data_IF_465136153781
#
_entry.id   IF_465136153781
#
_cell.length_a   1.000
_cell.length_b   1.000
_cell.length_c   1.000
_cell.angle_alpha   90.00
_cell.angle_beta   90.00
_cell.angle_gamma   90.00
#
_symmetry.space_group_name_H-M   'P 1'
#
loop_
_entity.id
_entity.type
_entity.pdbx_description
1 polymer ?
#
# COMPACT_ATOMS: atom_id res chain seq x y z
N UNK A 1 -0.49 -39.03 2.84
CA UNK A 1 0.00 -38.59 1.66
C UNK A 1 -1.33 -37.51 1.28
N UNK A 2 -1.11 -36.74 0.21
CA UNK A 2 -1.63 -35.81 0.22
C UNK A 2 -1.95 -34.36 1.00
N UNK A 3 -0.98 -34.01 0.90
CA UNK A 3 -0.79 -32.45 1.72
C UNK A 3 -0.31 -31.32 1.07
N UNK A 4 -0.86 -31.42 -0.53
CA UNK A 4 -0.14 -30.76 -1.64
C UNK A 4 -1.11 -30.42 -2.10
N UNK A 5 -2.20 -29.40 -2.34
CA UNK A 5 -1.68 -27.99 -2.99
C UNK A 5 -2.64 -26.88 -2.65
N UNK A 6 -3.46 -26.87 -1.89
CA UNK A 6 -4.54 -25.50 -1.70
C UNK A 6 -3.64 -24.12 -2.24
N UNK A 7 -2.49 -24.24 -1.41
CA UNK A 7 -1.82 -22.40 -2.01
C UNK A 7 -1.41 -22.49 -3.03
N UNK A 8 -1.15 -23.59 -3.87
CA UNK A 8 -1.03 -23.51 -5.21
C UNK A 8 -1.79 -23.30 -6.25
N UNK A 9 -3.34 -23.93 -5.98
CA UNK A 9 -4.23 -23.30 -6.53
C UNK A 9 -4.99 -22.24 -6.61
N UNK A 10 -4.75 -21.56 -5.09
CA UNK A 10 -4.53 -19.80 -4.76
C UNK A 10 -4.08 -19.10 -5.53
N UNK A 11 -3.03 -19.26 -5.31
CA UNK A 11 -2.00 -18.40 -6.41
C UNK A 11 -1.89 -18.25 -7.84
N UNK A 12 -2.50 -19.40 -8.20
CA UNK A 12 -2.56 -19.67 -9.67
C UNK A 12 -3.92 -18.68 -10.15
N UNK A 13 -5.05 -18.95 -9.45
CA UNK A 13 -5.98 -18.22 -9.69
C UNK A 13 -6.31 -16.96 -9.45
N UNK A 14 -5.55 -16.25 -8.54
CA UNK A 14 -5.13 -14.77 -8.23
C UNK A 14 -4.22 -14.11 -9.31
N UNK A 15 -3.29 -15.26 -9.87
CA UNK A 15 -2.59 -14.51 -10.83
C UNK A 15 -3.16 -14.88 -12.26
N UNK A 16 -3.64 -15.74 -12.26
CA UNK A 16 -4.87 -15.36 -13.90
C UNK A 16 -5.73 -14.53 -13.24
N UNK A 17 -6.19 -14.33 -12.36
CA UNK A 17 -6.84 -13.11 -12.43
C UNK A 17 -6.46 -11.72 -12.83
N UNK A 18 -5.41 -11.70 -12.04
CA UNK A 18 -4.49 -10.55 -12.25
C UNK A 18 -3.66 -10.25 -13.27
N UNK A 19 -4.11 -11.11 -13.96
CA UNK A 19 -3.23 -11.51 -15.84
C UNK A 19 -4.30 -11.16 -16.79
N UNK A 20 -5.44 -11.58 -16.34
CA UNK A 20 -6.34 -11.63 -17.07
C UNK A 20 -7.09 -9.89 -17.08
N UNK A 21 -6.66 -9.28 -15.74
CA UNK A 21 -7.26 -8.07 -15.02
C UNK A 21 -6.14 -6.88 -16.20
N UNK A 22 -4.83 -7.11 -16.23
CA UNK A 22 -4.28 -6.53 -17.03
C UNK A 22 -4.13 -6.64 -18.49
N UNK A 23 -4.71 -7.68 -19.59
CA UNK A 23 -4.71 -7.85 -20.50
C UNK A 23 -5.90 -7.55 -20.84
N UNK A 24 -7.39 -7.40 -19.88
CA UNK A 24 -8.19 -6.36 -20.03
C UNK A 24 -8.55 -5.09 -20.59
N UNK A 25 -7.53 -4.67 -19.16
CA UNK A 25 -7.50 -3.32 -19.11
C UNK A 25 -6.19 -2.79 -20.37
N UNK A 26 -5.92 -3.19 -20.87
CA UNK A 26 -4.97 -3.08 -21.89
C UNK A 26 -5.79 -2.93 -23.12
N UNK A 27 -6.54 -4.28 -23.50
CA UNK A 27 -7.28 -4.23 -24.59
C UNK A 27 -8.45 -3.39 -25.06
N UNK A 28 -8.75 -2.67 -23.20
CA UNK A 28 -9.72 -1.64 -23.06
C UNK A 28 -8.89 0.06 -23.52
N UNK A 29 -7.84 -0.12 -23.09
CA UNK A 29 -6.66 1.28 -23.60
C UNK A 29 -6.73 1.25 -24.62
N UNK A 30 -6.77 0.07 -25.67
CA UNK A 30 -6.96 0.62 -26.94
C UNK A 30 -8.04 0.63 -27.74
N UNK A 31 -8.96 0.57 -27.13
CA UNK A 31 -10.32 1.10 -28.00
C UNK A 31 -10.90 -0.24 -28.54
N UNK A 32 -10.96 -1.80 -27.85
CA UNK A 32 -10.77 -2.51 -28.75
C UNK A 32 -12.15 -3.94 -28.02
N UNK A 33 -12.74 -2.94 -26.65
CA UNK A 33 -13.41 -3.63 -25.96
C UNK A 33 -14.52 -2.66 -25.20
N UNK A 34 -15.48 -3.11 -25.22
CA UNK A 34 -16.28 -2.03 -24.48
C UNK A 34 -17.26 -3.31 -23.24
N UNK A 35 -16.97 -3.20 -22.30
CA UNK A 35 -17.99 -3.85 -21.44
C UNK A 35 -19.13 -3.37 -21.10
N UNK A 36 -20.23 -4.05 -21.01
CA UNK A 36 -21.75 -4.00 -20.17
C UNK A 36 -21.24 -3.76 -19.00
N UNK A 37 -22.14 -2.99 -18.30
CA UNK A 37 -22.13 -2.69 -16.94
C UNK A 37 -22.85 -4.54 -16.10
N UNK A 38 -23.45 -5.34 -17.08
CA UNK A 38 -23.48 -6.32 -16.50
C UNK A 38 -22.44 -7.56 -16.95
N UNK A 39 -21.26 -7.03 -17.34
CA UNK A 39 -19.85 -7.94 -17.71
C UNK A 39 -19.05 -7.45 -16.00
N UNK A 40 -19.03 -6.26 -15.80
CA UNK A 40 -18.83 -5.65 -14.90
C UNK A 40 -19.18 -5.95 -13.44
N UNK A 41 -20.72 -6.16 -13.53
CA UNK A 41 -21.68 -6.72 -12.91
C UNK A 41 -21.14 -8.06 -12.10
N UNK A 42 -21.27 -9.28 -13.30
CA UNK A 42 -20.95 -10.37 -13.39
C UNK A 42 -18.90 -11.06 -13.19
N UNK A 43 -17.95 -9.72 -13.41
CA UNK A 43 -16.59 -10.11 -13.03
C UNK A 43 -16.73 -9.49 -11.75
N UNK A 44 -17.53 -8.73 -10.93
CA UNK A 44 -17.65 -8.62 -9.49
C UNK A 44 -18.16 -9.70 -8.76
N UNK A 45 -19.08 -10.27 -9.53
CA UNK A 45 -19.77 -11.54 -8.73
C UNK A 45 -19.34 -12.45 -8.54
N UNK A 46 -18.32 -12.68 -9.88
CA UNK A 46 -17.14 -13.77 -9.43
C UNK A 46 -16.14 -13.62 -8.87
N UNK A 47 -15.89 -12.63 -8.24
CA UNK A 47 -14.54 -12.22 -6.96
C UNK A 47 -15.14 -13.18 -6.07
N UNK A 48 -13.70 -13.05 -5.09
CA UNK A 48 -13.89 -13.28 -3.68
C UNK A 48 -15.34 -13.58 -2.86
N UNK A 49 -15.25 -14.36 -1.54
CA UNK A 49 -16.77 -14.16 -1.20
C UNK A 49 -16.38 -12.92 -0.30
N UNK A 50 -15.51 -12.10 -0.06
CA UNK A 50 -15.39 -11.02 0.43
C UNK A 50 -15.89 -9.68 -0.49
N UNK A 51 -15.67 -9.89 -1.44
CA UNK A 51 -16.13 -8.88 -2.83
C UNK A 51 -17.66 -9.12 -2.69
N UNK A 52 -18.30 -10.17 -2.53
CA UNK A 52 -19.49 -10.40 -2.85
C UNK A 52 -20.22 -9.59 -1.90
N UNK A 53 -19.72 -9.83 -0.46
CA UNK A 53 -20.44 -9.49 0.47
C UNK A 53 -20.49 -7.96 0.86
N UNK A 54 -19.15 -7.45 0.42
CA UNK A 54 -19.25 -5.78 0.31
C UNK A 54 -20.35 -5.23 -0.66
N UNK A 55 -20.93 -5.64 -1.77
CA UNK A 55 -21.18 -5.15 -2.63
C UNK A 55 -22.63 -5.26 -2.44
N UNK A 56 -22.66 -6.21 -1.78
CA UNK A 56 -24.48 -6.70 -0.78
C UNK A 56 -24.30 -5.69 0.18
N UNK A 57 -23.58 -4.89 1.24
CA UNK A 57 -23.67 -4.06 2.25
C UNK A 57 -24.12 -2.49 1.40
N UNK A 58 -22.84 -2.61 0.30
CA UNK A 58 -23.14 -0.70 -0.21
C UNK A 58 -24.37 -0.82 -0.88
N UNK A 59 -24.96 -2.50 -1.67
CA UNK A 59 -26.25 -1.88 -2.48
C UNK A 59 -27.29 -2.05 -1.52
N UNK A 60 -27.19 -2.32 -0.30
CA UNK A 60 -28.45 -2.14 1.10
C UNK A 60 -28.10 -1.08 1.53
N UNK A 61 -26.85 -0.28 1.55
CA UNK A 61 -26.88 0.90 2.20
C UNK A 61 -27.51 2.41 0.95
N UNK A 62 -27.79 2.03 -0.43
CA UNK A 62 -27.80 2.48 -1.32
C UNK A 62 -26.38 3.33 -1.89
N UNK A 63 -25.48 2.77 -2.19
CA UNK A 63 -24.25 3.29 -2.39
C UNK A 63 -24.26 2.66 -3.93
N UNK A 64 -23.43 3.40 -4.31
CA UNK A 64 -23.47 3.52 -6.19
C UNK A 64 -22.51 2.10 -6.72
N UNK A 65 -23.23 1.22 -7.26
CA UNK A 65 -22.13 0.29 -7.74
C UNK A 65 -21.02 0.76 -9.18
N UNK A 66 -20.09 0.27 -9.25
CA UNK A 66 -19.17 1.35 -9.54
C UNK A 66 -19.57 1.12 -11.28
N UNK A 67 -19.77 1.98 -12.29
CA UNK A 67 -20.39 2.28 -13.49
C UNK A 67 -19.27 2.43 -14.55
N UNK A 68 -18.03 2.30 -14.03
CA UNK A 68 -16.82 2.31 -14.90
C UNK A 68 -15.54 0.97 -14.91
N UNK A 69 -15.10 0.40 -15.44
CA UNK A 69 -13.88 -0.29 -15.09
C UNK A 69 -12.98 0.13 -14.50
N UNK A 70 -12.44 1.32 -14.47
CA UNK A 70 -11.81 2.08 -13.88
C UNK A 70 -12.07 2.67 -12.40
N UNK A 71 -13.54 2.80 -12.14
CA UNK A 71 -14.36 2.79 -10.72
C UNK A 71 -13.93 1.44 -10.11
N UNK A 72 -14.39 0.47 -11.05
CA UNK A 72 -14.09 -1.10 -10.56
C UNK A 72 -12.58 -1.26 -10.15
N UNK A 73 -11.63 -1.14 -11.20
CA UNK A 73 -10.62 -0.84 -10.76
C UNK A 73 -9.57 0.05 -9.14
N UNK A 74 -10.14 1.11 -9.29
CA UNK A 74 -10.00 1.79 -8.05
C UNK A 74 -10.69 0.69 -6.71
N UNK A 75 -12.38 0.75 -7.17
CA UNK A 75 -12.89 0.12 -6.29
C UNK A 75 -12.00 -2.09 -5.53
N UNK A 76 -11.49 -2.35 -6.73
CA UNK A 76 -10.35 -3.20 -6.56
C UNK A 76 -10.17 -3.18 -5.88
N UNK A 77 -8.98 -2.12 -5.92
CA UNK A 77 -7.42 -1.86 -5.24
C UNK A 77 -8.15 -1.59 -3.49
N UNK A 78 -9.18 -0.72 -3.10
CA UNK A 78 -9.42 -0.15 -2.12
C UNK A 78 -10.42 -2.17 -1.21
N UNK A 79 -10.39 -2.98 -1.86
CA UNK A 79 -10.87 -4.15 -1.86
C UNK A 79 -9.91 -4.97 -1.62
N UNK A 80 -8.71 -5.25 -2.33
CA UNK A 80 -7.65 -5.55 -2.39
C UNK A 80 -6.35 -4.91 -1.96
N UNK A 81 -5.97 -4.13 -1.31
CA UNK A 81 -4.83 -3.44 -0.64
C UNK A 81 -4.19 -4.24 -0.55
N UNK A 82 -3.33 -5.43 -0.85
CA UNK A 82 -1.98 -5.81 -0.65
C UNK A 82 -0.84 -4.87 0.08
N UNK A 83 -0.97 -4.96 1.47
CA UNK A 83 -0.20 -4.22 2.28
C UNK A 83 1.53 -5.16 2.48
N UNK A 84 2.57 -4.40 2.21
CA UNK A 84 3.72 -5.27 2.38
C UNK A 84 4.83 -4.94 3.35
N UNK A 85 5.11 -5.34 4.48
CA UNK A 85 6.34 -4.52 5.23
C UNK A 85 7.50 -5.22 5.02
N UNK A 86 8.65 -4.40 4.56
CA UNK A 86 9.98 -4.96 4.31
C UNK A 86 10.80 -4.61 5.95
N UNK A 87 11.47 -5.09 6.29
CA UNK A 87 12.52 -5.21 7.34
C UNK A 87 13.88 -5.90 7.13
N UNK A 88 15.14 -5.75 7.30
CA UNK A 88 15.98 -5.79 7.84
C UNK A 88 16.31 -6.78 8.71
N UNK A 89 15.53 -7.35 9.89
CA UNK A 89 15.41 -8.18 10.62
C UNK A 89 13.65 -8.69 11.55
N UNK A 90 14.12 -9.90 12.02
CA UNK A 90 12.52 -10.37 12.29
C UNK A 90 11.17 -9.32 13.00
N UNK A 91 10.40 -9.29 13.19
CA UNK A 91 9.14 -8.05 13.63
C UNK A 91 8.83 -9.47 15.02
N UNK A 92 9.52 -8.92 16.07
CA UNK A 92 8.58 -9.90 16.93
C UNK A 92 7.53 -8.97 17.60
N UNK A 93 7.23 -7.94 17.74
CA UNK A 93 5.82 -7.03 18.15
C UNK A 93 5.87 -5.58 17.28
N UNK A 94 4.52 -4.97 17.05
CA UNK A 94 4.25 -3.47 16.41
C UNK A 94 3.80 -3.08 17.34
N UNK A 95 4.42 -1.77 17.95
CA UNK A 95 3.99 -0.63 19.40
C UNK A 95 3.24 0.29 18.65
N UNK A 96 2.31 1.05 19.09
CA UNK A 96 1.92 2.00 18.66
C UNK A 96 2.86 3.28 19.15
N UNK A 97 2.90 4.46 18.40
CA UNK A 97 4.11 5.48 17.96
C UNK A 97 3.39 6.89 18.46
N UNK A 98 3.66 7.45 19.01
CA UNK A 98 3.66 9.28 19.42
C UNK A 98 4.15 10.03 18.02
N UNK A 99 3.36 10.18 17.25
CA UNK A 99 3.78 11.81 16.33
C UNK A 99 4.57 13.12 17.46
N UNK A 100 5.49 13.25 17.24
CA UNK A 100 6.46 14.19 17.85
C UNK A 100 5.99 15.64 17.00
N UNK A 101 6.18 16.82 17.36
CA UNK A 101 5.84 18.03 16.67
C UNK A 101 7.10 17.95 15.34
N UNK A 102 6.45 18.53 14.25
CA UNK A 102 7.73 18.59 13.38
C UNK A 102 8.64 19.72 13.13
N UNK A 103 9.72 19.48 12.91
CA UNK A 103 10.82 19.99 13.13
C UNK A 103 11.35 20.81 12.02
N UNK A 104 11.16 19.82 10.41
CA UNK A 104 11.43 19.87 9.07
C UNK A 104 9.81 19.67 7.99
N UNK A 105 10.20 20.56 7.36
CA UNK A 105 9.04 20.53 6.02
C UNK A 105 8.83 19.07 5.38
N UNK A 106 10.24 18.51 5.79
CA UNK A 106 10.33 16.70 4.83
C UNK A 106 10.21 15.90 6.03
N UNK A 107 9.86 16.08 7.32
CA UNK A 107 9.78 15.10 8.49
C UNK A 107 8.51 14.27 8.06
N UNK A 108 8.96 12.72 8.15
CA UNK A 108 7.92 12.07 7.88
C UNK A 108 6.99 11.52 9.15
N UNK A 109 5.85 10.60 9.15
CA UNK A 109 5.78 10.23 10.37
C UNK A 109 6.12 9.36 11.11
N UNK A 110 6.34 8.98 12.32
CA UNK A 110 6.97 8.00 13.04
C UNK A 110 6.06 6.81 12.45
N UNK A 111 6.09 5.96 12.49
CA UNK A 111 5.25 4.37 13.14
C UNK A 111 5.67 3.40 11.83
N UNK A 112 4.51 2.03 11.76
CA UNK A 112 4.77 0.89 11.28
C UNK A 112 4.59 1.39 9.31
N UNK A 113 5.75 1.27 8.95
CA UNK A 113 5.67 1.91 7.25
C UNK A 113 5.41 0.09 6.92
N UNK A 114 4.49 0.41 5.72
CA UNK A 114 3.79 -0.13 4.86
C UNK A 114 4.03 -0.10 3.78
N UNK A 115 4.41 -0.44 2.68
CA UNK A 115 4.62 -0.53 1.25
C UNK A 115 2.92 -1.00 0.80
N UNK A 116 2.03 -0.19 -0.51
CA UNK A 116 0.93 -0.73 -1.25
C UNK A 116 1.74 -1.31 -2.55
N UNK A 117 1.31 -2.61 -2.38
CA UNK A 117 2.09 -3.77 -3.96
C UNK A 117 1.33 -2.93 -5.20
N UNK A 118 2.39 -2.62 -5.81
CA UNK A 118 1.67 -2.35 -7.16
C UNK A 118 2.53 -1.89 -8.17
N UNK A 119 2.66 -1.29 -9.15
CA UNK A 119 3.97 -0.78 -10.22
C UNK A 119 4.97 -0.11 -9.37
N UNK A 120 4.53 0.69 -8.53
CA UNK A 120 5.16 2.23 -7.82
C UNK A 120 5.60 1.96 -5.96
N UNK A 121 5.42 0.67 -5.85
CA UNK A 121 5.67 0.06 -4.72
C UNK A 121 6.89 -0.18 -4.13
N UNK A 122 7.35 -0.13 -2.97
CA UNK A 122 8.85 -0.10 -2.40
C UNK A 122 9.54 -1.34 -3.11
N UNK A 123 9.50 -2.22 -3.21
CA UNK A 123 10.37 -3.07 -4.05
C UNK A 123 10.81 -2.68 -5.52
N UNK A 124 9.73 -2.27 -6.21
CA UNK A 124 9.85 -1.75 -7.20
C UNK A 124 10.45 -0.36 -7.24
N UNK A 125 10.30 0.69 -6.68
CA UNK A 125 11.15 1.80 -6.70
C UNK A 125 12.53 1.59 -6.01
N UNK A 126 13.05 0.76 -5.19
CA UNK A 126 14.36 0.42 -4.49
C UNK A 126 14.06 -1.22 -4.62
N UNK A 127 15.03 -1.30 -5.78
CA UNK A 127 15.30 -2.65 -6.50
C UNK A 127 16.98 -2.96 -5.37
N UNK A 128 17.11 -4.24 -4.96
CA UNK A 128 18.11 -4.37 -4.00
C UNK A 128 18.47 -3.90 -2.68
N UNK A 129 17.59 -2.85 -2.17
CA UNK A 129 17.51 -2.31 -0.16
C UNK A 129 17.61 -3.48 0.60
N UNK A 130 18.27 -3.18 0.77
CA UNK A 130 18.73 -4.07 1.92
C UNK A 130 17.22 -4.63 3.26
N UNK A 131 16.86 -3.41 3.23
CA UNK A 131 15.07 -3.51 3.75
C UNK A 131 14.55 -4.89 3.14
N UNK A 132 14.84 -5.10 2.26
CA UNK A 132 13.94 -6.07 1.27
C UNK A 132 14.22 -7.50 1.58
N UNK A 133 15.05 -7.97 3.18
CA UNK A 133 15.36 -9.20 3.37
C UNK A 133 13.98 -9.71 3.68
N UNK A 134 13.63 -9.28 4.79
CA UNK A 134 12.49 -10.03 5.55
C UNK A 134 11.25 -9.03 4.88
N UNK A 135 10.03 -10.34 4.27
CA UNK A 135 8.72 -9.75 3.72
C UNK A 135 7.69 -10.12 4.45
N UNK A 136 6.70 -9.45 5.01
CA UNK A 136 5.61 -9.51 5.87
C UNK A 136 4.46 -8.59 4.87
N UNK A 137 3.42 -9.73 4.93
CA UNK A 137 1.86 -9.57 4.57
C UNK A 137 1.08 -8.76 6.10
N UNK A 138 0.93 -7.54 5.76
CA UNK A 138 -0.08 -7.04 6.92
C UNK A 138 -1.32 -6.66 6.76
N UNK A 139 -2.22 -6.92 7.29
CA UNK A 139 -3.60 -7.00 7.71
C UNK A 139 -3.94 -5.75 8.50
N UNK A 140 -5.06 -5.04 7.83
CA UNK A 140 -5.42 -3.83 8.60
C UNK A 140 -6.46 -4.53 9.82
N UNK A 141 -7.04 -4.34 10.73
CA UNK A 141 -8.21 -4.45 11.90
C UNK A 141 -9.32 -4.12 10.82
N UNK A 142 -10.49 -4.79 10.52
CA UNK A 142 -12.04 -4.79 9.97
C UNK A 142 -12.34 -3.42 10.65
N UNK A 143 -12.21 -2.25 11.55
CA UNK A 143 -12.42 -1.04 12.48
C UNK A 143 -11.30 -0.18 12.30
N UNK A 144 -10.39 -0.23 11.51
CA UNK A 144 -9.04 0.69 11.52
C UNK A 144 -9.88 2.00 10.77
N UNK A 145 -9.22 3.57 11.78
CA UNK A 145 -9.47 4.60 11.02
C UNK A 145 -8.52 5.28 10.04
N UNK A 146 -7.94 4.83 9.09
CA UNK A 146 -6.50 5.11 8.14
C UNK A 146 -7.18 6.02 7.43
N UNK A 147 -6.28 7.01 7.09
CA UNK A 147 -7.00 8.28 5.70
C UNK A 147 -5.74 7.98 4.81
N UNK A 148 -6.97 7.51 4.08
CA UNK A 148 -6.66 7.31 2.39
C UNK A 148 -6.24 7.96 1.39
N UNK A 149 -5.44 8.26 0.88
CA UNK A 149 -4.87 9.12 -0.28
C UNK A 149 -4.65 8.70 -1.41
N UNK A 150 -5.87 8.68 -2.24
CA UNK A 150 -5.69 7.92 -3.89
C UNK A 150 -5.98 9.25 -5.40
N UNK A 151 -5.65 10.62 -4.80
CA UNK A 151 -6.04 11.68 -5.68
C UNK A 151 -4.54 12.94 -5.21
N UNK A 152 -4.53 13.83 -6.74
CA UNK A 152 -3.70 14.96 -5.87
C UNK A 152 -4.65 15.93 -5.42
N UNK A 153 -6.33 15.98 -5.73
CA UNK A 153 -6.90 16.78 -4.71
C UNK A 153 -6.84 16.44 -3.72
N UNK A 154 -6.60 15.25 -3.11
CA UNK A 154 -6.58 14.87 -1.29
C UNK A 154 -5.82 15.43 -0.55
N UNK A 155 -4.24 14.96 -1.66
CA UNK A 155 -2.96 15.47 -0.82
C UNK A 155 -2.80 17.07 -0.94
N UNK A 156 -3.60 17.75 -1.64
CA UNK A 156 -3.79 19.27 -1.58
C UNK A 156 -4.72 19.50 -0.47
N UNK A 157 -5.75 18.97 -0.41
CA UNK A 157 -6.43 19.26 0.68
C UNK A 157 -5.99 19.04 1.78
N UNK A 158 -4.88 17.67 2.35
CA UNK A 158 -4.72 17.31 3.45
C UNK A 158 -3.74 18.61 3.95
N UNK A 159 -2.94 19.04 2.63
CA UNK A 159 -2.11 20.13 3.34
C UNK A 159 -2.95 21.08 3.32
N UNK A 160 -3.80 21.63 2.89
CA UNK A 160 -4.16 22.67 3.61
C UNK A 160 -4.89 22.62 4.78
N UNK A 161 -5.75 21.54 5.35
CA UNK A 161 -5.91 21.15 6.98
C UNK A 161 -4.59 20.62 7.62
N UNK A 162 -3.60 20.16 7.01
CA UNK A 162 -2.70 19.61 8.55
C UNK A 162 -1.48 20.14 7.80
N UNK A 163 -1.45 21.01 7.25
CA UNK A 163 -0.19 22.07 6.98
C UNK A 163 0.21 22.81 7.82
N UNK A 164 1.66 22.77 8.27
CA UNK A 164 2.54 23.67 8.93
C UNK A 164 3.33 24.60 8.36
N UNK A 165 3.28 25.95 8.60
CA UNK A 165 4.34 26.83 8.07
C UNK A 165 5.20 27.12 9.23
N UNK A 166 6.71 26.39 9.66
CA UNK A 166 7.75 26.39 10.09
C UNK A 166 8.22 27.97 10.17
N UNK A 167 8.70 28.73 11.22
CA UNK A 167 9.42 29.86 11.06
C UNK A 167 10.57 29.58 10.76
N UNK A 168 10.98 30.24 9.63
CA UNK A 168 12.17 30.32 8.64
C UNK A 168 12.27 29.51 7.55
N UNK A 169 10.74 28.40 7.34
CA UNK A 169 11.16 27.75 6.46
C UNK A 169 10.05 28.23 5.10
N UNK A 170 10.56 28.00 3.78
CA UNK A 170 10.16 28.21 2.89
C UNK A 170 8.99 26.77 2.38
N UNK A 171 9.29 25.88 2.87
CA UNK A 171 8.53 24.79 2.55
C UNK A 171 7.05 24.22 3.40
N UNK A 172 5.98 24.29 3.71
CA UNK A 172 4.71 23.77 4.38
C UNK A 172 5.33 22.31 4.76
N UNK A 173 5.09 22.09 6.00
CA UNK A 173 5.63 20.80 6.80
C UNK A 173 3.94 20.39 7.21
N UNK A 174 3.77 18.88 7.24
CA UNK A 174 2.69 18.68 7.75
C UNK A 174 2.81 18.35 9.71
N UNK A 175 1.46 18.79 9.87
CA UNK A 175 1.31 18.46 11.49
C UNK A 175 0.98 17.61 11.82
N UNK A 176 1.92 16.45 11.86
CA UNK A 176 1.86 14.91 12.22
C UNK A 176 1.06 14.37 13.87
N UNK A 177 1.34 15.01 14.94
CA UNK A 177 0.64 15.21 15.90
C UNK A 177 -1.05 15.99 15.90
N UNK A 178 -1.52 16.67 14.66
CA UNK A 178 -2.77 16.93 14.38
C UNK A 178 -3.51 15.75 13.64
N UNK A 179 -2.80 15.11 12.76
CA UNK A 179 -2.72 14.14 11.68
C UNK A 179 -3.36 12.74 12.90
N UNK A 180 -2.58 12.65 13.59
CA UNK A 180 -2.46 11.36 14.83
C UNK A 180 -3.17 11.40 15.84
N UNK A 181 -4.02 12.68 15.77
CA UNK A 181 -5.42 13.30 16.87
C UNK A 181 -6.79 12.32 16.11
N UNK A 182 -6.81 12.39 14.69
CA UNK A 182 -8.00 12.20 13.64
C UNK A 182 -7.59 11.04 13.35
N UNK A 183 -6.62 10.34 13.21
CA UNK A 183 -5.99 8.98 12.56
C UNK A 183 -4.90 8.19 13.18
N UNK A 184 -5.35 6.74 12.67
CA UNK A 184 -4.55 6.07 13.04
C UNK A 184 -3.01 5.67 12.20
N UNK A 185 -3.18 6.36 11.36
CA UNK A 185 -1.91 5.89 10.36
C UNK A 185 -2.56 6.90 8.53
N UNK A 186 -1.85 6.74 7.91
CA UNK A 186 -1.92 7.23 6.41
C UNK A 186 -1.70 6.25 5.74
N UNK A 187 -2.30 6.14 4.20
CA UNK A 187 -2.12 5.15 3.59
C UNK A 187 -1.92 6.41 1.72
N UNK A 188 -0.83 6.26 1.12
CA UNK A 188 -0.56 7.24 -0.45
C UNK A 188 -0.52 6.34 -1.59
N UNK A 189 -1.60 5.67 -1.95
CA UNK A 189 -1.69 5.10 -3.33
C UNK A 189 -2.64 5.48 -4.19
N UNK A 190 -2.50 5.71 -5.62
CA UNK A 190 -0.87 5.49 -5.94
C UNK A 190 -0.05 6.66 -5.84
N UNK A 191 1.58 6.11 -6.57
CA UNK A 191 2.33 7.01 -6.15
C UNK A 191 2.51 8.13 -7.37
N UNK A 192 2.59 9.21 -6.78
CA UNK A 192 2.21 10.44 -7.93
C UNK A 192 3.69 10.96 -8.21
N UNK A 193 4.26 10.41 -8.94
CA UNK A 193 5.61 10.76 -8.99
C UNK A 193 5.92 12.08 -10.01
N UNK A 194 4.72 12.90 -10.64
CA UNK A 194 4.86 14.01 -11.10
C UNK A 194 4.52 15.30 -10.22
N UNK A 195 4.68 14.91 -9.01
CA UNK A 195 4.22 16.14 -8.22
C UNK A 195 5.16 16.53 -7.08
N UNK A 196 6.56 15.84 -7.14
CA UNK A 196 7.44 16.54 -6.31
C UNK A 196 8.24 17.98 -6.97
N UNK A 197 8.01 18.59 -7.69
CA UNK A 197 7.93 19.76 -8.12
C UNK A 197 7.35 20.77 -7.50
N UNK A 198 6.08 20.82 -6.95
CA UNK A 198 4.96 21.63 -6.52
C UNK A 198 5.17 22.23 -4.94
N UNK A 199 5.28 23.95 -5.14
CA UNK A 199 5.53 24.49 -3.30
C UNK A 199 5.31 24.17 -2.19
N UNK A 200 3.59 23.15 -2.82
CA UNK A 200 2.38 22.94 -1.11
C UNK A 200 2.76 21.65 -1.31
N UNK A 201 3.11 20.93 -1.97
CA UNK A 201 3.74 19.22 -1.73
C UNK A 201 5.07 18.59 -1.52
N UNK A 202 5.66 19.70 -0.98
CA UNK A 202 7.61 19.32 -0.99
C UNK A 202 7.52 18.17 0.24
N UNK A 203 6.44 18.38 1.16
CA UNK A 203 6.24 17.64 2.58
C UNK A 203 6.42 15.68 1.21
N UNK A 204 5.37 15.47 0.37
CA UNK A 204 4.81 14.37 -0.42
C UNK A 204 6.47 13.79 -1.33
N UNK A 205 7.34 15.52 -1.55
CA UNK A 205 8.10 14.62 -2.40
C UNK A 205 9.38 13.57 -1.37
N UNK A 206 9.18 13.44 0.13
CA UNK A 206 10.23 12.65 0.94
C UNK A 206 9.57 11.29 0.65
N UNK A 207 7.76 11.12 -0.14
CA UNK A 207 7.71 9.70 0.17
C UNK A 207 7.80 8.56 -0.45
N UNK A 208 8.52 9.02 -1.53
CA UNK A 208 9.13 8.22 -2.71
C UNK A 208 8.58 7.02 -3.27
N UNK A 209 7.26 6.41 -2.60
CA UNK A 209 7.01 5.28 -3.26
C UNK A 209 5.12 5.17 -2.53
N UNK A 210 4.58 4.19 -3.37
CA UNK A 210 2.96 3.82 -2.90
C UNK A 210 3.84 3.32 -1.53
N UNK A 211 2.70 4.19 -0.59
CA UNK A 211 3.03 3.61 0.61
C UNK A 211 2.62 4.37 1.50
N UNK A 212 2.83 3.55 2.90
CA UNK A 212 1.48 4.11 4.15
C UNK A 212 2.59 4.23 5.59
N UNK A 213 1.66 4.84 6.21
CA UNK A 213 2.34 4.93 7.98
C UNK A 213 1.24 4.64 8.95
N UNK A 214 1.74 3.55 9.76
CA UNK A 214 0.28 3.38 10.78
C UNK A 214 1.15 3.43 12.03
N UNK A 215 0.39 4.22 13.08
CA UNK A 215 1.31 4.61 13.95
C UNK A 215 0.12 4.08 15.59
N UNK A 216 -0.96 3.73 14.58
CA UNK A 216 -1.36 2.92 15.94
C UNK A 216 -1.47 1.66 15.96
N UNK A 217 -1.12 0.42 16.42
CA UNK A 217 -0.86 -0.48 16.14
C UNK A 217 -2.57 -1.29 16.53
N UNK A 218 -3.56 -0.54 16.56
CA UNK A 218 -4.86 -1.46 16.72
C UNK A 218 -5.45 -1.24 15.50
N UNK A 219 -4.94 -0.45 14.25
CA UNK A 219 -4.88 -0.51 12.85
C UNK A 219 -5.00 -1.86 12.31
N UNK A 220 -4.27 -2.97 13.00
CA UNK A 220 -3.13 -3.86 12.43
C UNK A 220 -4.29 -5.19 12.97
N UNK A 221 -4.70 -6.20 12.25
CA UNK A 221 -5.02 -6.91 12.88
C UNK A 221 -3.79 -8.43 12.99
N UNK A 222 -3.20 -8.27 12.11
CA UNK A 222 -1.93 -8.92 12.02
C UNK A 222 -0.65 -8.99 10.91
N UNK A 223 0.22 -9.81 11.56
CA UNK A 223 1.10 -9.65 10.12
C UNK A 223 1.48 -11.13 9.88
N UNK A 224 1.81 -11.23 8.63
CA UNK A 224 2.36 -12.72 8.60
C UNK A 224 3.90 -12.80 7.42
N UNK A 225 4.66 -13.43 7.97
CA UNK A 225 6.02 -13.43 7.32
C UNK A 225 5.77 -14.67 5.86
N UNK A 226 5.92 -13.92 4.61
CA UNK A 226 6.09 -14.17 3.52
C UNK A 226 7.11 -14.87 2.61
N UNK A 227 8.63 -14.12 3.25
CA UNK A 227 9.72 -14.12 2.97
C UNK A 227 10.70 -13.88 4.07
N UNK A 228 11.32 -14.86 4.48
CA UNK A 228 12.26 -14.91 5.19
C UNK A 228 13.67 -14.55 4.64
N UNK A 229 14.48 -13.68 5.10
CA UNK A 229 15.86 -13.21 3.95
C UNK A 229 17.15 -14.40 5.11
N UNK A 230 17.89 -14.94 4.18
CA UNK A 230 18.91 -15.72 4.35
C UNK A 230 19.82 -14.53 5.56
N UNK A 231 20.06 -15.03 6.41
CA UNK A 231 20.71 -15.04 7.69
C UNK A 231 22.19 -14.70 7.08
N UNK A 232 22.66 -13.57 6.70
CA UNK A 232 23.81 -13.20 6.19
C UNK A 232 24.26 -13.64 7.80
N UNK A 233 24.90 -14.63 8.38
CA UNK A 233 25.84 -15.45 8.87
C UNK A 233 27.40 -14.63 7.87
N UNK A 234 28.00 -13.80 8.51
CA UNK A 234 28.82 -13.36 8.17
C UNK A 234 30.17 -14.39 8.07
N UNK A 235 30.15 -15.58 8.11
CA UNK A 235 31.29 -17.01 7.49
C UNK A 235 30.93 -17.47 6.28
N UNK A 236 31.93 -17.61 5.42
CA UNK A 236 31.87 -19.03 4.38
C UNK A 236 31.57 -18.04 3.00
N UNK A 237 32.29 -17.66 2.25
CA UNK A 237 33.53 -18.83 1.74
C UNK A 237 35.02 -17.19 1.16
N UNK A 238 35.20 -17.06 2.48
CA UNK A 238 36.92 -16.83 1.72
C UNK A 238 37.53 -18.03 0.79
N UNK A 239 37.17 -18.41 -0.53
CA UNK A 239 38.32 -19.26 -1.14
C UNK A 239 39.83 -19.44 -0.43
N UNK A 240 39.81 -20.01 0.38
CA UNK A 240 41.50 -20.54 0.49
C UNK A 240 42.27 -20.55 -0.40
N UNK A 241 43.17 -19.61 -0.73
CA UNK A 241 43.83 -19.51 -2.12
C UNK A 241 45.44 -20.37 -0.81
N UNK A 242 45.33 -21.62 -1.18
CA UNK A 242 46.54 -22.14 -0.93
C UNK A 242 47.54 -21.56 -2.42
N UNK A 243 48.49 -20.90 -1.85
CA UNK A 243 49.94 -21.02 -2.54
C UNK A 243 50.59 -21.96 -2.54
N UNK A 244 50.85 -23.19 -3.42
CA UNK A 244 51.69 -24.52 -3.75
C UNK A 244 53.27 -23.36 -4.21
#
# INVERSE_FOLDING_TARGET
>A
MWRISIQRVWSTVLSRSQQAFHLAGWLSLQGRVHFSKLAIEQFLMEGCLHTRQWIKVRRDEGQMIPATLEHADAMMQELIMLLHHYSTGKIVEINSTVQLPVMKPSDRPTGFWVSVVGPNDWKSKHPGDLLDRNLYEVKLAGKHNLLFMNTREQLSAFTKVYGLKLKGETWIAIDWAKVAAEYQGVIIAPFFAEHDDYDDLFWYGAWGCASGCIWDKDAISGISLIREGDQFLGLKFLPTISFE
#
